data_IF_366447207585
#
_entry.id   IF_366447207585
#
_cell.length_a   1.000
_cell.length_b   1.000
_cell.length_c   1.000
_cell.angle_alpha   90.00
_cell.angle_beta   90.00
_cell.angle_gamma   90.00
#
_symmetry.space_group_name_H-M   'P 1'
#
loop_
_entity.id
_entity.type
_entity.pdbx_description
1 polymer ?
#
# COMPACT_ATOMS: atom_id res chain seq x y z
N UNK A 1 22.96 -23.49 1.67
CA UNK A 1 21.83 -24.11 0.89
C UNK A 1 21.24 -23.32 -0.07
N UNK A 2 22.16 -22.84 -0.82
CA UNK A 2 21.61 -21.71 -2.10
C UNK A 2 22.27 -21.68 -3.34
N UNK A 3 22.98 -22.48 -3.70
CA UNK A 3 23.71 -22.54 -4.67
C UNK A 3 22.78 -22.86 -5.89
N UNK A 4 22.31 -22.55 -6.54
CA UNK A 4 21.62 -23.23 -7.84
C UNK A 4 21.98 -21.45 -9.01
N UNK A 5 21.83 -21.95 -9.87
CA UNK A 5 21.64 -20.92 -10.93
C UNK A 5 20.48 -20.40 -11.68
N UNK A 6 19.55 -21.57 -11.17
CA UNK A 6 18.18 -21.58 -11.73
C UNK A 6 17.60 -20.79 -10.94
N UNK A 7 17.09 -19.80 -11.28
CA UNK A 7 16.41 -18.43 -11.08
C UNK A 7 15.04 -19.16 -9.89
N UNK A 8 13.97 -20.07 -10.63
CA UNK A 8 12.96 -20.46 -10.05
C UNK A 8 13.40 -21.35 -8.80
N UNK A 9 14.52 -22.23 -8.55
CA UNK A 9 14.72 -22.85 -7.52
C UNK A 9 15.28 -21.50 -6.49
N UNK A 10 15.90 -20.74 -7.06
CA UNK A 10 16.36 -19.61 -6.19
C UNK A 10 15.15 -18.85 -5.11
N UNK A 11 14.20 -18.47 -6.02
CA UNK A 11 13.00 -17.90 -5.52
C UNK A 11 12.09 -18.67 -4.66
N UNK A 12 12.21 -20.42 -5.21
CA UNK A 12 11.41 -20.75 -4.37
C UNK A 12 12.40 -21.07 -3.00
N UNK A 13 13.08 -21.02 -3.18
CA UNK A 13 14.08 -21.78 -1.57
C UNK A 13 14.32 -20.32 -0.93
N UNK A 14 14.19 -19.40 -1.35
CA UNK A 14 13.98 -17.80 -0.63
C UNK A 14 12.50 -17.69 -0.08
N UNK A 15 11.38 -18.07 -0.94
CA UNK A 15 9.97 -18.02 -0.05
C UNK A 15 10.11 -19.15 1.23
N UNK A 16 10.74 -20.59 0.97
CA UNK A 16 10.91 -21.49 1.84
C UNK A 16 11.69 -20.50 3.19
N UNK A 17 13.10 -19.94 2.89
CA UNK A 17 13.52 -19.71 4.18
C UNK A 17 13.08 -18.40 4.64
N UNK A 18 12.07 -17.53 4.23
CA UNK A 18 11.35 -16.88 4.56
C UNK A 18 10.25 -17.28 5.12
N UNK A 19 9.67 -18.78 4.99
CA UNK A 19 8.41 -19.28 5.74
C UNK A 19 8.92 -20.12 7.12
N UNK A 20 10.46 -20.67 6.70
CA UNK A 20 10.11 -21.62 7.60
C UNK A 20 11.61 -21.19 8.49
N UNK A 21 13.03 -20.33 7.72
CA UNK A 21 13.89 -19.97 8.92
C UNK A 21 13.53 -19.80 10.25
N UNK A 22 14.33 -19.97 10.66
CA UNK A 22 14.85 -19.50 12.04
C UNK A 22 16.07 -18.86 12.37
N UNK A 23 16.37 -18.13 13.58
CA UNK A 23 17.51 -17.54 13.97
C UNK A 23 18.86 -18.46 13.45
N UNK A 24 18.73 -19.89 13.50
CA UNK A 24 20.21 -20.76 13.57
C UNK A 24 20.51 -20.51 12.20
N UNK A 25 19.91 -19.96 10.99
CA UNK A 25 20.12 -19.66 10.01
C UNK A 25 20.95 -18.65 9.67
N UNK A 26 20.71 -17.56 10.16
CA UNK A 26 21.05 -15.94 10.01
C UNK A 26 22.36 -15.71 9.32
N UNK A 27 23.10 -16.28 10.34
CA UNK A 27 24.79 -16.66 9.54
C UNK A 27 25.35 -16.80 8.01
N UNK A 28 24.73 -17.49 7.22
CA UNK A 28 24.33 -18.18 6.39
C UNK A 28 23.39 -17.15 5.39
N UNK A 29 22.67 -16.81 6.00
CA UNK A 29 21.98 -16.01 4.77
C UNK A 29 22.46 -14.45 4.87
N UNK A 30 23.04 -13.75 5.76
CA UNK A 30 24.13 -12.65 5.36
C UNK A 30 24.73 -12.74 4.51
N UNK A 31 25.56 -13.81 5.27
CA UNK A 31 26.84 -14.46 4.02
C UNK A 31 26.56 -14.60 2.67
N UNK A 32 25.47 -14.90 2.69
CA UNK A 32 25.21 -14.91 0.81
C UNK A 32 24.46 -13.38 0.44
N UNK A 33 24.15 -12.65 1.26
CA UNK A 33 23.38 -11.26 1.26
C UNK A 33 25.01 -10.59 0.70
N UNK A 34 25.60 -10.68 1.48
CA UNK A 34 27.49 -10.11 1.49
C UNK A 34 28.19 -10.47 0.46
N UNK A 35 28.28 -11.80 -0.25
CA UNK A 35 28.78 -12.47 -1.04
C UNK A 35 28.30 -12.41 -2.79
N UNK A 36 26.70 -12.09 -2.64
CA UNK A 36 25.74 -11.63 -3.76
C UNK A 36 26.13 -10.63 -4.55
N UNK A 37 26.56 -9.76 -3.57
CA UNK A 37 27.79 -8.74 -4.49
C UNK A 37 26.53 -8.20 -5.75
N UNK A 38 25.27 -7.78 -5.22
CA UNK A 38 24.46 -6.76 -6.49
C UNK A 38 23.89 -7.63 -7.57
N UNK A 39 24.42 -9.17 -7.43
CA UNK A 39 23.86 -10.19 -8.51
C UNK A 39 22.31 -10.85 -8.70
N UNK A 40 22.14 -10.95 -7.08
CA UNK A 40 21.07 -11.34 -6.59
C UNK A 40 19.46 -10.85 -7.24
N UNK A 41 18.42 -11.43 -8.24
CA UNK A 41 17.51 -11.41 -8.34
C UNK A 41 16.46 -10.68 -7.04
N UNK A 42 15.83 -9.86 -7.73
CA UNK A 42 15.21 -9.16 -6.91
C UNK A 42 14.05 -9.57 -5.78
N UNK A 43 13.52 -10.87 -6.67
CA UNK A 43 12.12 -11.92 -5.79
C UNK A 43 13.44 -12.65 -4.92
N UNK A 44 14.13 -13.66 -4.87
CA UNK A 44 15.22 -13.63 -3.31
C UNK A 44 15.66 -12.91 -2.81
N UNK A 45 16.22 -11.78 -2.60
CA UNK A 45 16.47 -10.65 -2.58
C UNK A 45 16.09 -10.04 -1.39
N UNK A 46 14.56 -10.06 -1.89
CA UNK A 46 13.30 -9.27 -0.72
C UNK A 46 13.22 -10.65 0.00
N UNK A 47 12.84 -11.37 -0.33
CA UNK A 47 12.70 -12.88 0.32
C UNK A 47 13.79 -13.02 1.70
N UNK A 48 15.11 -12.85 0.99
CA UNK A 48 16.15 -12.87 2.27
C UNK A 48 16.07 -11.73 2.88
N UNK A 49 15.70 -10.48 2.47
CA UNK A 49 15.76 -9.26 3.71
C UNK A 49 14.81 -9.28 4.33
N UNK A 50 13.42 -9.80 3.69
CA UNK A 50 12.24 -9.88 4.97
C UNK A 50 12.41 -11.13 5.54
N UNK A 51 13.10 -12.13 5.70
CA UNK A 51 13.98 -12.61 6.73
C UNK A 51 14.69 -12.38 7.43
N UNK A 52 15.47 -11.37 7.26
CA UNK A 52 16.71 -10.90 8.27
C UNK A 52 15.23 -10.07 8.93
N UNK A 53 14.64 -9.14 8.38
CA UNK A 53 13.95 -8.17 9.18
C UNK A 53 13.09 -9.17 10.09
N UNK A 54 12.29 -9.93 9.93
CA UNK A 54 11.64 -10.68 11.27
C UNK A 54 12.45 -11.32 11.91
N UNK A 55 13.51 -11.78 11.56
CA UNK A 55 14.56 -12.32 12.32
C UNK A 55 15.30 -12.20 13.51
N UNK A 56 16.19 -10.44 13.03
CA UNK A 56 17.00 -9.67 13.15
C UNK A 56 16.77 -8.05 12.43
N UNK A 57 16.07 -7.53 13.51
CA UNK A 57 15.48 -5.96 12.65
C UNK A 57 16.61 -4.78 12.52
N UNK A 58 17.32 -4.85 13.52
CA UNK A 58 17.99 -4.27 13.82
C UNK A 58 19.59 -4.19 12.75
N UNK A 59 20.10 -5.48 12.24
CA UNK A 59 21.04 -5.77 11.51
C UNK A 59 20.06 -5.71 9.27
N UNK A 60 18.89 -5.82 9.39
CA UNK A 60 17.88 -5.66 8.53
C UNK A 60 17.81 -4.15 7.81
N UNK A 61 17.50 -3.24 9.24
CA UNK A 61 18.18 -2.20 8.57
C UNK A 61 19.54 -1.78 7.44
N UNK A 62 20.45 -1.63 7.76
CA UNK A 62 21.56 -1.09 6.93
C UNK A 62 21.48 -2.31 5.47
N UNK A 63 21.18 -3.42 5.17
CA UNK A 63 21.21 -4.13 4.38
C UNK A 63 19.66 -3.84 3.31
N UNK A 64 18.43 -3.33 3.87
CA UNK A 64 17.29 -2.32 3.33
C UNK A 64 17.88 -1.34 2.83
N UNK A 65 18.17 -0.43 3.61
CA UNK A 65 18.78 1.02 3.05
C UNK A 65 20.23 1.27 1.71
N UNK A 66 20.72 -0.33 1.86
CA UNK A 66 22.01 -0.37 0.37
C UNK A 66 20.91 -0.81 -0.57
N UNK A 67 19.80 -1.87 -0.43
CA UNK A 67 19.41 -2.22 -1.72
C UNK A 67 17.99 -1.13 -1.84
N UNK A 68 17.57 -0.26 -1.16
CA UNK A 68 17.08 0.85 -1.72
C UNK A 68 17.79 1.84 -2.30
N UNK A 69 18.61 2.13 -1.79
CA UNK A 69 20.28 3.29 -2.60
C UNK A 69 20.56 2.71 -4.36
N UNK A 70 19.66 1.34 -4.46
CA UNK A 70 20.20 1.14 -5.73
C UNK A 70 19.06 1.97 -6.93
N UNK A 71 19.28 3.15 -7.65
CA UNK A 71 18.73 3.48 -8.70
C UNK A 71 18.73 3.51 -9.69
N UNK A 72 17.03 3.20 -10.36
CA UNK A 72 17.05 2.75 -11.81
C UNK A 72 17.15 3.93 -12.76
N UNK A 73 17.81 4.20 -13.99
CA UNK A 73 18.22 5.08 -14.62
C UNK A 73 16.26 5.57 -15.31
N UNK A 74 16.61 6.78 -14.87
CA UNK A 74 15.53 7.79 -15.64
C UNK A 74 14.44 7.02 -16.70
N UNK A 75 15.16 6.27 -17.23
CA UNK A 75 15.21 6.05 -18.83
C UNK A 75 14.42 4.22 -19.26
N UNK A 76 14.60 3.96 -18.02
CA UNK A 76 14.87 1.87 -17.80
C UNK A 76 13.32 1.33 -17.40
N UNK A 77 12.23 2.30 -16.98
CA UNK A 77 10.86 2.21 -16.56
C UNK A 77 10.75 1.52 -14.95
N UNK A 78 11.92 0.86 -14.65
CA UNK A 78 12.60 0.24 -13.46
C UNK A 78 12.23 1.59 -12.60
N UNK A 79 10.96 0.23 -11.60
CA UNK A 79 10.92 1.53 -10.42
C UNK A 79 11.57 -0.18 -9.58
N UNK A 80 12.28 0.29 -8.50
CA UNK A 80 12.33 -0.35 -7.45
C UNK A 80 11.55 -0.01 -6.27
N UNK A 81 10.25 -0.99 -5.68
CA UNK A 81 9.75 -0.64 -4.76
C UNK A 81 9.78 -1.65 -3.61
N UNK A 82 10.87 -1.39 -3.44
CA UNK A 82 11.10 -2.56 -1.98
C UNK A 82 10.68 -2.53 -0.62
N UNK A 83 10.01 -1.20 -0.57
CA UNK A 83 9.83 -0.93 0.68
C UNK A 83 7.78 -1.37 0.99
N UNK A 84 7.47 -1.45 -0.44
CA UNK A 84 6.20 -2.38 -0.51
C UNK A 84 6.23 -3.75 -0.40
N UNK A 85 7.27 -4.30 -1.19
CA UNK A 85 7.71 -5.32 -1.54
C UNK A 85 7.85 -5.84 -0.69
N UNK A 86 8.88 -5.49 0.46
CA UNK A 86 9.22 -6.00 2.13
C UNK A 86 7.71 -5.77 3.00
N UNK A 87 6.92 -4.72 3.10
CA UNK A 87 5.73 -4.50 3.63
C UNK A 87 4.63 -5.44 3.68
N UNK A 88 4.33 -6.25 2.20
CA UNK A 88 3.85 -7.27 1.99
C UNK A 88 4.48 -8.58 2.49
N UNK A 89 5.38 -8.94 2.78
CA UNK A 89 6.25 -10.33 3.49
C UNK A 89 5.83 -9.90 4.82
N UNK A 90 6.63 -8.79 5.33
CA UNK A 90 7.08 -8.43 6.66
C UNK A 90 6.91 -7.26 7.24
N UNK A 91 5.94 -6.86 7.25
CA UNK A 91 5.66 -5.41 8.07
C UNK A 91 6.65 -5.49 9.46
N UNK A 92 6.91 -3.75 9.30
CA UNK A 92 7.29 -3.93 10.78
C UNK A 92 7.97 -2.55 11.05
N UNK A 93 8.18 -1.90 12.25
CA UNK A 93 8.40 -0.59 12.68
C UNK A 93 9.53 0.16 11.78
N UNK A 94 10.41 -1.44 11.49
CA UNK A 94 11.77 -0.53 10.76
C UNK A 94 11.73 -0.51 9.78
N UNK A 95 10.60 -0.72 8.73
CA UNK A 95 10.10 -0.38 7.20
C UNK A 95 9.12 0.97 7.10
N UNK A 96 8.68 1.71 8.92
CA UNK A 96 7.77 2.09 8.24
C UNK A 96 8.57 3.56 8.89
N UNK A 97 9.72 3.33 9.51
CA UNK A 97 10.77 4.82 9.56
C UNK A 97 11.64 4.48 8.60
N UNK A 98 12.13 4.08 7.94
CA UNK A 98 12.61 4.24 7.03
C UNK A 98 11.78 4.70 5.38
N UNK A 99 10.43 3.94 5.46
CA UNK A 99 9.47 4.85 4.75
C UNK A 99 9.17 6.58 4.68
N UNK A 100 9.25 6.75 6.19
CA UNK A 100 8.79 8.22 6.66
C UNK A 100 10.11 8.82 6.26
N UNK A 101 11.10 8.15 6.25
CA UNK A 101 12.75 9.03 5.63
C UNK A 101 12.20 8.97 4.48
N UNK A 102 12.66 7.83 3.87
CA UNK A 102 12.25 7.80 2.01
C UNK A 102 10.86 8.90 1.13
N UNK A 103 9.72 8.88 2.21
CA UNK A 103 9.03 9.83 1.52
C UNK A 103 9.75 11.63 1.08
N UNK A 104 10.66 12.18 1.79
CA UNK A 104 11.47 13.15 1.20
C UNK A 104 12.51 12.92 0.74
N UNK A 105 12.70 11.79 0.01
CA UNK A 105 13.70 11.47 -0.79
C UNK A 105 13.77 12.57 -2.19
N UNK A 106 15.19 12.89 -2.87
CA UNK A 106 14.91 13.73 -3.85
C UNK A 106 14.57 12.98 -4.76
N UNK A 107 14.90 11.66 -5.15
CA UNK A 107 14.32 11.07 -5.98
C UNK A 107 13.00 10.47 -6.01
N UNK A 108 12.08 11.02 -7.19
CA UNK A 108 10.69 10.54 -6.54
C UNK A 108 10.02 9.18 -6.85
N UNK A 109 11.00 8.15 -7.35
CA UNK A 109 10.79 7.11 -7.29
C UNK A 109 10.77 6.48 -6.07
N UNK A 110 11.63 6.77 -4.32
CA UNK A 110 11.74 6.41 -3.42
C UNK A 110 10.69 6.89 -2.54
N UNK A 111 9.96 7.56 -2.84
CA UNK A 111 9.18 8.85 -2.71
C UNK A 111 7.75 8.22 -2.82
N UNK A 112 7.68 7.95 -4.28
CA UNK A 112 6.74 7.05 -4.60
C UNK A 112 6.13 5.94 -3.80
N UNK A 113 7.34 4.83 -3.54
CA UNK A 113 7.57 3.80 -2.60
C UNK A 113 6.95 3.73 -1.45
N UNK A 114 7.80 4.79 -1.14
CA UNK A 114 7.79 5.31 0.64
C UNK A 114 5.89 5.76 0.65
N UNK A 115 5.20 6.63 -0.24
CA UNK A 115 4.44 6.89 -0.02
C UNK A 115 2.91 5.51 0.14
N UNK A 116 3.27 4.85 -1.34
CA UNK A 116 2.20 3.91 -0.69
C UNK A 116 2.53 2.45 -0.01
N UNK A 117 3.84 2.20 0.60
CA UNK A 117 4.01 1.76 1.37
C UNK A 117 3.67 2.32 3.02
N UNK A 118 3.45 3.77 2.99
CA UNK A 118 2.75 4.34 4.36
C UNK A 118 1.76 4.41 4.51
N UNK A 119 0.46 4.47 2.86
CA UNK A 119 -0.58 4.06 2.89
C UNK A 119 -1.57 3.04 3.30
N UNK A 120 -0.32 2.07 2.61
CA UNK A 120 -0.75 0.28 3.34
C UNK A 120 -0.60 -0.34 4.28
N UNK A 121 0.48 0.01 4.65
CA UNK A 121 0.89 -0.57 6.13
C UNK A 121 1.30 0.15 7.22
N UNK A 122 1.55 1.59 7.35
CA UNK A 122 1.89 2.92 8.16
C UNK A 122 0.99 2.61 8.75
N UNK A 123 1.68 2.79 10.20
CA UNK A 123 0.59 3.37 11.32
C UNK A 123 -0.11 4.85 11.17
N UNK A 124 -0.85 4.94 12.23
CA UNK A 124 -1.87 6.43 11.91
C UNK A 124 -0.86 7.43 12.35
N UNK A 125 0.22 7.31 12.52
CA UNK A 125 1.58 8.69 13.19
C UNK A 125 1.73 9.26 11.98
N UNK A 126 1.94 7.77 10.64
CA UNK A 126 2.70 8.30 9.25
C UNK A 126 1.71 9.15 8.58
N UNK A 127 0.28 8.98 8.75
CA UNK A 127 -0.50 10.09 8.25
C UNK A 127 0.24 11.67 8.59
N UNK A 128 0.76 11.89 9.23
CA UNK A 128 1.10 13.36 9.21
C UNK A 128 2.43 13.80 8.46
N UNK A 129 2.92 12.22 8.17
CA UNK A 129 4.24 12.97 7.20
C UNK A 129 3.44 12.88 5.99
N UNK A 130 2.38 12.18 5.91
CA UNK A 130 2.13 11.95 3.92
C UNK A 130 1.58 13.36 3.63
N UNK A 131 1.01 13.74 5.01
CA UNK A 131 0.18 15.66 4.76
C UNK A 131 1.19 16.54 4.66
N UNK A 132 2.76 16.37 5.11
CA UNK A 132 3.92 17.52 5.12
C UNK A 132 4.74 17.44 3.06
N UNK A 133 4.67 16.11 2.99
CA UNK A 133 5.34 15.39 1.66
C UNK A 133 4.20 16.29 0.58
N UNK A 134 2.63 16.08 1.23
CA UNK A 134 1.52 16.35 -0.16
C UNK A 134 1.61 18.02 -0.10
N UNK A 135 1.73 18.87 1.00
CA UNK A 135 2.01 20.31 0.94
C UNK A 135 3.08 20.18 -0.29
N UNK A 136 4.21 19.82 0.28
CA UNK A 136 5.73 20.34 -0.03
C UNK A 136 5.32 20.07 -1.53
N UNK A 137 4.95 18.87 -2.32
CA UNK A 137 5.03 18.43 -3.43
C UNK A 137 3.69 19.64 -4.35
N UNK A 138 2.59 20.14 -3.78
CA UNK A 138 1.45 20.86 -4.28
C UNK A 138 2.13 22.36 -4.01
N UNK A 139 2.82 22.83 -3.61
CA UNK A 139 3.70 24.19 -3.34
C UNK A 139 4.67 24.10 -4.40
N UNK A 140 5.37 23.21 -4.74
CA UNK A 140 6.55 23.29 -5.81
C UNK A 140 6.37 22.90 -7.22
N UNK A 141 4.77 22.54 -7.10
CA UNK A 141 3.82 22.32 -8.63
C UNK A 141 3.08 23.35 -8.34
N UNK A 142 2.67 24.07 -7.80
CA UNK A 142 1.52 25.34 -7.63
C UNK A 142 1.85 26.68 -9.17
N UNK A 143 0.67 26.28 -10.25
CA UNK A 143 1.00 27.06 -11.22
C UNK A 143 1.69 26.38 -12.50
N UNK A 144 2.22 25.04 -12.38
CA UNK A 144 3.27 24.67 -12.90
C UNK A 144 3.07 23.16 -13.60
N UNK A 145 1.17 22.83 -13.64
CA UNK A 145 0.42 21.50 -13.38
C UNK A 145 0.33 20.97 -15.23
N UNK A 146 0.97 21.91 -16.27
CA UNK A 146 0.94 21.97 -17.35
C UNK A 146 2.43 21.28 -17.60
N UNK A 147 3.31 21.15 -16.86
CA UNK A 147 4.74 20.38 -16.91
C UNK A 147 4.63 18.65 -16.39
N UNK A 148 3.56 18.82 -15.22
CA UNK A 148 2.91 16.91 -15.08
C UNK A 148 2.36 16.36 -16.07
N UNK A 149 1.64 16.80 -17.12
CA UNK A 149 1.04 16.60 -18.01
C UNK A 149 1.80 15.19 -18.86
N UNK A 150 0.78 13.98 -19.34
CA UNK A 150 1.88 13.19 -20.03
C UNK A 150 1.65 13.53 -21.47
N UNK A 151 2.81 13.87 -21.90
CA UNK A 151 3.26 14.06 -23.84
C UNK A 151 3.25 12.40 -24.75
N UNK A 152 2.11 12.67 -25.10
CA UNK A 152 2.15 11.50 -26.45
C UNK A 152 3.32 11.40 -27.67
N UNK A 153 3.86 10.39 -27.11
CA UNK A 153 5.16 9.87 -27.62
C UNK A 153 6.47 11.09 -27.22
N UNK A 154 6.30 11.34 -25.91
CA UNK A 154 7.29 12.44 -25.94
C UNK A 154 7.60 12.13 -24.71
N UNK A 155 9.21 12.23 -24.25
CA UNK A 155 9.46 12.17 -23.22
C UNK A 155 8.85 13.27 -22.18
N UNK A 156 8.49 13.57 -20.58
CA UNK A 156 8.28 13.96 -19.79
C UNK A 156 9.68 13.94 -18.83
N UNK A 157 10.43 15.00 -18.32
CA UNK A 157 11.27 14.93 -17.48
C UNK A 157 10.32 14.88 -16.05
N UNK A 158 9.26 15.28 -15.66
CA UNK A 158 8.90 15.04 -14.39
C UNK A 158 7.38 14.30 -14.66
N UNK A 159 7.69 12.72 -15.39
CA UNK A 159 6.61 11.99 -14.88
C UNK A 159 6.73 11.40 -13.94
N UNK A 160 8.00 11.11 -12.92
CA UNK A 160 7.72 10.64 -11.70
C UNK A 160 7.35 11.60 -11.00
N UNK A 161 7.40 13.13 -11.22
CA UNK A 161 6.98 14.24 -10.16
C UNK A 161 5.54 14.04 -10.31
N UNK A 162 4.99 13.87 -11.33
CA UNK A 162 3.36 13.95 -11.98
C UNK A 162 2.85 12.32 -10.86
N UNK A 163 3.91 11.56 -11.17
CA UNK A 163 3.36 9.89 -10.42
C UNK A 163 3.25 10.11 -9.10
N UNK A 164 4.36 10.54 -8.33
CA UNK A 164 4.25 11.13 -7.05
C UNK A 164 3.16 12.03 -6.59
N UNK A 165 2.71 12.59 -7.27
CA UNK A 165 1.57 13.62 -7.49
C UNK A 165 0.28 12.73 -7.14
N UNK A 166 0.24 11.85 -7.76
CA UNK A 166 -0.95 10.73 -7.57
C UNK A 166 -0.75 10.02 -6.20
N UNK A 167 0.26 9.46 -6.07
CA UNK A 167 0.46 8.47 -5.05
C UNK A 167 0.57 8.67 -3.60
N UNK A 168 0.44 10.19 -3.25
CA UNK A 168 0.58 10.88 -2.07
C UNK A 168 -1.39 11.55 -1.95
N UNK A 169 -1.84 11.75 -2.78
CA UNK A 169 -3.14 11.98 -2.16
C UNK A 169 -4.30 10.46 -2.45
N UNK A 170 -3.25 9.62 -3.04
CA UNK A 170 -4.22 8.50 -3.15
C UNK A 170 -3.74 7.63 -1.71
N UNK A 171 -2.46 7.75 -1.32
CA UNK A 171 -2.04 7.46 0.13
C UNK A 171 -2.99 7.90 1.25
N UNK A 172 -3.09 9.51 1.33
CA UNK A 172 -4.04 9.83 2.17
C UNK A 172 -5.29 9.78 2.29
N UNK A 173 -6.03 9.47 0.88
CA UNK A 173 -7.45 9.24 0.94
C UNK A 173 -7.70 8.37 1.05
N UNK A 174 -6.73 6.44 0.91
CA UNK A 174 -7.24 5.36 0.85
C UNK A 174 -6.28 4.69 2.21
N UNK A 175 -6.07 5.37 2.79
CA UNK A 175 -4.76 4.53 3.85
C UNK A 175 -5.95 3.92 4.74
N UNK A 176 -5.24 2.74 5.03
CA UNK A 176 -5.35 1.35 5.54
C UNK A 176 -5.62 2.02 7.30
N UNK A 177 -4.72 2.87 7.96
CA UNK A 177 -4.45 3.20 9.63
C UNK A 177 -5.30 4.20 9.94
N UNK A 178 -5.74 5.03 9.02
CA UNK A 178 -6.66 6.23 9.15
C UNK A 178 -8.01 6.77 8.38
N UNK A 179 -9.25 7.19 8.79
CA UNK A 179 -10.02 7.41 8.09
C UNK A 179 -9.92 8.75 7.54
N UNK A 180 -10.09 8.75 5.99
CA UNK A 180 -10.02 10.10 5.57
C UNK A 180 -11.50 10.63 5.05
N UNK A 181 -12.11 11.15 5.80
CA UNK A 181 -13.28 11.90 6.25
C UNK A 181 -13.75 12.82 5.04
N UNK A 182 -14.91 13.94 4.68
CA UNK A 182 -15.21 14.20 3.58
C UNK A 182 -14.18 15.79 4.12
N UNK A 183 -13.87 16.14 5.78
CA UNK A 183 -12.99 17.55 5.22
C UNK A 183 -11.99 17.00 4.82
N UNK A 184 -10.76 15.62 5.19
CA UNK A 184 -9.86 15.98 4.44
C UNK A 184 -9.70 15.47 2.79
N UNK A 185 -10.89 14.43 2.24
CA UNK A 185 -10.39 14.75 1.25
C UNK A 185 -10.90 16.02 0.19
N UNK A 186 -11.83 17.00 1.16
CA UNK A 186 -11.98 18.40 0.55
C UNK A 186 -10.56 19.36 0.60
N UNK A 187 -9.75 19.10 1.78
CA UNK A 187 -8.18 19.20 1.99
C UNK A 187 -7.56 19.01 0.45
N UNK A 188 -7.58 17.81 0.21
CA UNK A 188 -6.58 16.89 -0.58
C UNK A 188 -7.24 17.65 -1.81
N UNK A 189 -8.85 17.92 -2.27
CA UNK A 189 -9.42 18.53 -3.31
C UNK A 189 -8.47 19.67 -3.30
N UNK A 190 -8.42 20.82 -2.57
CA UNK A 190 -7.90 21.85 -2.78
C UNK A 190 -6.52 22.34 -2.43
N UNK A 191 -5.80 21.52 -2.51
CA UNK A 191 -4.51 21.37 -2.59
C UNK A 191 -4.12 20.97 -3.63
N UNK A 192 -4.89 20.03 -4.16
CA UNK A 192 -4.27 19.30 -5.62
C UNK A 192 -3.68 20.28 -6.66
N UNK A 193 -3.21 19.92 -7.54
CA UNK A 193 -2.33 20.19 -8.45
C UNK A 193 -2.80 19.37 -9.62
N UNK A 194 -3.24 20.07 -11.04
CA UNK A 194 -3.77 19.21 -12.00
C UNK A 194 -5.17 18.44 -12.01
N UNK A 195 -5.40 18.12 -12.99
CA UNK A 195 -6.88 17.66 -12.95
C UNK A 195 -7.01 16.15 -12.90
N UNK A 196 -5.86 15.18 -12.62
CA UNK A 196 -6.29 13.61 -12.22
C UNK A 196 -6.48 13.73 -11.03
N UNK A 197 -5.80 14.62 -10.05
CA UNK A 197 -5.98 14.68 -8.60
C UNK A 197 -7.42 14.94 -8.08
N UNK A 198 -7.83 15.81 -9.12
CA UNK A 198 -9.37 17.03 -9.45
C UNK A 198 -10.16 15.26 -9.06
N UNK A 199 -9.77 14.48 -10.51
CA UNK A 199 -10.61 13.61 -10.63
C UNK A 199 -11.17 12.39 -9.96
N UNK A 200 -9.76 11.86 -9.38
CA UNK A 200 -9.31 11.01 -8.49
C UNK A 200 -10.26 11.10 -6.77
N UNK A 201 -10.17 12.42 -6.18
CA UNK A 201 -10.79 12.77 -5.27
C UNK A 201 -11.85 13.05 -5.49
N UNK A 202 -12.32 13.91 -6.63
CA UNK A 202 -13.62 14.15 -6.49
C UNK A 202 -14.64 12.40 -6.59
N UNK A 203 -13.78 11.00 -7.37
CA UNK A 203 -14.32 9.95 -6.89
C UNK A 203 -14.71 9.61 -6.00
N UNK A 204 -13.67 9.99 -4.78
CA UNK A 204 -13.29 9.61 -3.25
C UNK A 204 -14.71 9.94 -2.65
N UNK A 205 -14.72 11.64 -2.66
CA UNK A 205 -15.77 12.20 -2.33
C UNK A 205 -17.20 11.90 -3.02
N UNK A 206 -17.78 11.63 -4.06
CA UNK A 206 -18.52 10.73 -4.44
C UNK A 206 -18.97 9.39 -3.40
N UNK A 207 -18.35 8.41 -3.44
CA UNK A 207 -18.40 7.34 -2.49
C UNK A 207 -18.45 7.22 -1.04
N UNK A 208 -17.93 8.43 -0.54
CA UNK A 208 -17.98 9.17 0.97
C UNK A 208 -19.59 9.77 0.98
N UNK A 209 -19.73 9.87 -0.17
CA UNK A 209 -21.51 11.11 0.45
C UNK A 209 -22.16 10.22 0.06
N UNK A 210 -22.11 9.07 -0.31
CA UNK A 210 -23.08 8.17 -0.69
C UNK A 210 -23.69 7.41 0.96
N UNK A 211 -25.33 7.71 1.29
CA UNK A 211 -25.77 7.15 1.96
C UNK A 211 -26.71 5.79 1.71
N UNK A 212 -26.97 5.17 2.81
CA UNK A 212 -25.99 4.22 3.63
C UNK A 212 -24.38 4.10 2.44
N UNK A 213 -23.55 3.96 3.13
CA UNK A 213 -22.10 3.71 2.84
C UNK A 213 -22.59 1.99 2.23
N UNK A 214 -21.44 1.92 0.78
CA UNK A 214 -21.92 0.29 0.48
C UNK A 214 -20.45 -0.26 0.42
N UNK A 215 -20.71 -1.74 1.48
CA UNK A 215 -19.50 -2.87 1.47
C UNK A 215 -19.93 -3.38 0.35
N UNK A 216 -19.00 -4.12 -0.78
CA UNK A 216 -19.06 -4.72 -1.71
C UNK A 216 -17.83 -5.65 -1.83
N UNK A 217 -18.19 -6.89 -1.37
CA UNK A 217 -17.43 -8.04 -2.22
C UNK A 217 -17.05 -8.86 -3.21
N UNK A 218 -15.93 -8.35 -3.47
CA UNK A 218 -15.31 -9.39 -4.76
C UNK A 218 -14.83 -10.78 -4.50
N UNK A 219 -14.94 -11.44 -5.27
CA UNK A 219 -14.83 -13.33 -5.07
C UNK A 219 -13.79 -13.11 -6.12
N UNK A 220 -12.64 -12.74 -5.07
CA UNK A 220 -11.16 -13.03 -6.14
C UNK A 220 -10.57 -14.03 -5.02
N UNK A 221 -9.46 -14.57 -5.55
CA UNK A 221 -9.03 -15.49 -4.81
C UNK A 221 -7.25 -14.85 -4.19
N UNK A 222 -6.53 -14.15 -3.68
CA UNK A 222 -7.59 -13.96 -1.69
C UNK A 222 -8.68 -12.79 -2.29
N UNK A 223 -10.12 -12.92 -1.44
CA UNK A 223 -10.76 -12.23 -1.90
C UNK A 223 -10.70 -10.50 -1.36
N UNK A 224 -11.15 -10.04 -1.55
CA UNK A 224 -10.98 -8.38 -1.23
C UNK A 224 -12.54 -7.91 -1.29
N UNK A 225 -12.57 -6.79 -0.56
CA UNK A 225 -13.33 -5.81 -0.40
C UNK A 225 -13.08 -4.26 -0.46
N UNK A 226 -14.55 -3.61 -0.83
CA UNK A 226 -14.48 -2.07 -1.32
C UNK A 226 -15.64 -1.41 -0.13
N UNK A 227 -14.90 -0.45 0.90
CA UNK A 227 -15.93 0.35 1.39
C UNK A 227 -15.63 1.71 1.16
N UNK A 228 -16.71 2.64 0.58
CA UNK A 228 -16.16 3.52 0.45
C UNK A 228 -15.00 4.12 -0.75
N UNK A 229 -13.99 5.04 -0.58
CA UNK A 229 -12.50 4.89 -1.43
C UNK A 229 -12.10 3.91 -0.90
N UNK A 230 -12.23 3.20 0.26
CA UNK A 230 -11.11 2.21 0.78
C UNK A 230 -11.31 0.64 -0.10
N UNK A 231 -10.00 0.04 -0.04
CA UNK A 231 -9.77 -1.32 -0.97
C UNK A 231 -9.47 -2.40 0.58
N UNK A 232 -9.80 -3.47 0.62
CA UNK A 232 -9.22 -3.83 1.85
C UNK A 232 -8.99 -5.44 1.04
N UNK A 233 -8.12 -6.29 1.52
CA UNK A 233 -7.66 -7.18 0.81
C UNK A 233 -7.68 -8.83 1.85
N UNK A 234 -8.81 -8.68 2.81
CA UNK A 234 -8.73 -9.45 3.55
C UNK A 234 -9.66 -9.08 4.42
N UNK A 235 -10.49 -9.88 4.69
CA UNK A 235 -12.31 -9.82 5.94
C UNK A 235 -11.50 -9.08 7.43
N UNK A 236 -10.29 -9.23 7.82
CA UNK A 236 -9.90 -8.58 9.30
C UNK A 236 -9.27 -7.41 9.12
N UNK A 237 -8.94 -7.23 7.68
CA UNK A 237 -8.50 -5.69 7.15
C UNK A 237 -9.82 -4.66 7.22
N UNK A 238 -11.22 -5.41 6.79
CA UNK A 238 -12.44 -4.87 6.35
C UNK A 238 -13.15 -4.77 7.87
N UNK A 239 -12.44 -4.80 8.97
CA UNK A 239 -13.17 -5.01 10.24
C UNK A 239 -12.51 -4.15 11.19
N UNK A 240 -11.01 -3.89 10.88
CA UNK A 240 -10.22 -2.91 11.50
C UNK A 240 -10.81 -1.73 10.38
N UNK A 241 -11.34 -1.67 9.02
CA UNK A 241 -11.09 -0.28 8.59
C UNK A 241 -12.45 0.21 9.22
N UNK A 242 -13.79 -0.47 9.34
CA UNK A 242 -15.10 -0.50 9.57
C UNK A 242 -15.34 0.23 11.26
N UNK A 243 -14.48 -0.15 12.26
CA UNK A 243 -14.35 0.26 13.30
C UNK A 243 -13.79 1.25 13.42
N UNK A 244 -12.95 1.84 12.49
CA UNK A 244 -12.61 3.37 11.93
C UNK A 244 -13.53 4.52 12.04
N UNK A 245 -14.80 4.20 11.55
CA UNK A 245 -15.92 4.82 10.74
C UNK A 245 -16.64 5.37 12.06
N UNK A 246 -17.27 6.70 12.27
CA UNK A 246 -17.62 7.22 12.96
C UNK A 246 -19.02 6.27 13.54
N UNK A 247 -19.36 6.45 14.98
CA UNK A 247 -20.83 5.37 15.60
C UNK A 247 -21.89 5.92 14.63
N UNK A 248 -23.27 5.16 14.34
CA UNK A 248 -23.89 5.42 13.48
C UNK A 248 -24.16 5.22 11.96
N UNK A 249 -22.70 5.09 11.67
CA UNK A 249 -22.59 5.07 10.27
C UNK A 249 -23.25 3.73 9.81
N UNK A 250 -24.46 3.90 9.18
CA UNK A 250 -24.82 2.83 8.26
C UNK A 250 -24.42 2.12 7.39
N UNK A 251 -24.13 0.99 7.17
CA UNK A 251 -23.30 0.09 5.87
C UNK A 251 -24.51 -0.88 5.05
N UNK A 252 -24.16 -0.78 3.65
CA UNK A 252 -24.99 -1.53 2.97
C UNK A 252 -23.78 -2.68 2.25
N UNK A 253 -24.51 -4.16 2.68
CA UNK A 253 -23.27 -5.62 1.98
C UNK A 253 -24.27 -5.50 1.08
N UNK A 254 -23.35 -5.46 -0.49
CA UNK A 254 -23.37 -6.12 -1.35
C UNK A 254 -22.54 -6.93 -2.08
N UNK A 255 -23.19 -8.60 -2.46
CA UNK A 255 -22.49 -9.74 -2.40
C UNK A 255 -22.44 -9.67 -4.25
N UNK A 256 -22.22 -10.47 -5.07
CA UNK A 256 -21.97 -10.26 -6.54
C UNK A 256 -23.06 -11.54 -6.48
N UNK A 257 -23.29 -12.44 -6.14
CA UNK A 257 -24.48 -12.83 -6.98
C UNK A 257 -26.01 -12.75 -5.73
N UNK A 258 -27.03 -12.53 -6.75
CA UNK A 258 -28.27 -12.38 -6.06
C UNK A 258 -28.84 -14.04 -5.42
N UNK A 259 -27.83 -14.92 -5.56
CA UNK A 259 -27.78 -16.38 -5.20
C UNK A 259 -26.38 -16.53 -4.25
N UNK A 260 -26.04 -16.35 -3.07
CA UNK A 260 -24.62 -16.02 -2.68
C UNK A 260 -23.80 -17.82 -2.60
N UNK A 261 -23.14 -17.90 -3.09
CA UNK A 261 -21.92 -19.00 -2.75
C UNK A 261 -22.15 -19.56 -1.00
N UNK A 262 -21.70 -20.83 -0.71
CA UNK A 262 -21.42 -21.17 0.84
C UNK A 262 -19.81 -19.93 1.64
N UNK A 263 -18.99 -19.49 0.24
CA UNK A 263 -18.64 -19.05 0.85
C UNK A 263 -18.80 -17.59 1.23
N UNK A 264 -19.82 -16.52 0.34
CA UNK A 264 -20.28 -15.69 0.46
C UNK A 264 -21.13 -15.41 1.84
N UNK A 265 -21.58 -16.48 2.14
CA UNK A 265 -22.58 -16.60 3.20
C UNK A 265 -21.55 -16.54 4.54
N UNK A 266 -20.91 -17.29 4.27
CA UNK A 266 -19.88 -17.10 5.28
C UNK A 266 -19.34 -15.66 6.02
N UNK A 267 -18.93 -15.26 4.70
CA UNK A 267 -18.13 -13.76 4.68
C UNK A 267 -19.11 -12.80 5.42
N UNK A 268 -20.38 -13.08 4.73
CA UNK A 268 -21.57 -12.31 5.14
C UNK A 268 -21.72 -12.59 6.70
N UNK A 269 -22.01 -14.03 7.24
CA UNK A 269 -22.36 -13.96 8.67
C UNK A 269 -21.47 -13.20 9.50
N UNK A 270 -20.43 -13.52 8.86
CA UNK A 270 -19.06 -12.98 9.88
C UNK A 270 -18.79 -11.61 9.88
N UNK A 271 -19.56 -11.12 8.57
CA UNK A 271 -19.85 -8.79 9.06
C UNK A 271 -20.96 -8.69 9.57
N UNK A 272 -21.67 -9.15 9.76
CA UNK A 272 -22.86 -9.26 10.99
C UNK A 272 -22.35 -9.46 12.15
N UNK A 273 -22.14 -10.85 12.41
CA UNK A 273 -21.88 -10.84 13.65
C UNK A 273 -20.36 -10.18 13.96
N UNK A 274 -19.29 -9.11 13.57
CA UNK A 274 -18.46 -8.38 13.52
C UNK A 274 -19.52 -6.78 14.14
N UNK A 275 -20.42 -6.58 13.21
CA UNK A 275 -21.04 -5.27 13.40
C UNK A 275 -21.84 -5.17 14.40
N UNK A 276 -23.10 -6.42 14.49
CA UNK A 276 -23.60 -6.57 16.10
C UNK A 276 -22.51 -6.29 16.97
N UNK A 277 -21.41 -6.98 17.22
CA UNK A 277 -20.63 -6.71 18.52
C UNK A 277 -19.89 -5.17 18.91
N UNK A 278 -19.74 -4.48 17.90
CA UNK A 278 -19.35 -3.41 17.18
C UNK A 278 -20.04 -2.30 17.56
N UNK A 279 -21.26 -2.50 17.65
CA UNK A 279 -22.30 -1.30 17.42
C UNK A 279 -22.31 -0.92 16.31
N UNK A 280 -22.13 -1.41 14.98
CA UNK A 280 -22.14 -0.82 13.74
C UNK A 280 -23.58 -1.52 13.20
N UNK A 281 -24.00 -0.73 12.30
CA UNK A 281 -25.16 -1.35 11.45
C UNK A 281 -24.87 -1.44 9.95
N UNK A 282 -24.94 -2.80 9.86
CA UNK A 282 -24.85 -3.18 8.48
C UNK A 282 -26.14 -3.95 7.99
N UNK A 283 -27.00 -3.39 6.88
CA UNK A 283 -27.63 -3.89 6.32
C UNK A 283 -27.77 -4.51 4.84
N UNK A 284 -28.47 -5.99 4.55
CA UNK A 284 -28.09 -6.45 3.14
C UNK A 284 -29.26 -5.95 2.18
N UNK A 285 -28.97 -5.36 1.02
CA UNK A 285 -29.14 -4.54 -0.04
C UNK A 285 -30.74 -5.88 -0.62
N UNK A 286 -31.61 -4.92 -0.44
CA UNK A 286 -32.88 -5.69 -1.07
C UNK A 286 -33.08 -5.77 -2.70
N UNK A 287 -32.90 -7.21 -3.01
CA UNK A 287 -32.96 -7.89 -4.43
C UNK A 287 -31.79 -8.32 -4.95
N UNK A 288 -30.36 -8.27 -4.00
CA UNK A 288 -29.84 -9.49 -3.90
C UNK A 288 -29.94 -11.05 -3.72
#
# INVERSE_FOLDING_TARGET
LLATDDYEIEGNLASLLFRYGDAAVLPDVLGKLESGGGNLAREPLNQMLAYVLKVDPQTARPLIERAAAVRCPPSSGCQYVILSDLGALQNSPVLEELAVKSLFDPDPAAAIDAANYLGRYGSPDAEQALWNRYEAWCREWAGRAAELRIVPAGKNPHLRDANLGQSLPWSLSSGTAWLSDESKLRRIQALGVGANIQRETEQALQAWLRRPLTIAYIPTTPPSFTVAQYNQTSLDSLKKKLAQFPSGTKFVLTLSSPTPSPAEQKVREEIFQFAQKDGITVMVRPGS
#
